data_IF_034733151672
#
_entry.id   IF_034733151672
#
_cell.length_a   1.000
_cell.length_b   1.000
_cell.length_c   1.000
_cell.angle_alpha   90.00
_cell.angle_beta   90.00
_cell.angle_gamma   90.00
#
_symmetry.space_group_name_H-M   'P 1'
#
loop_
_entity.id
_entity.type
_entity.pdbx_description
1 polymer ?
#
# COMPACT_ATOMS: atom_id res chain seq x y z
N UNK A 1 -10.83 28.11 2.56
CA UNK A 1 -9.75 27.08 3.09
C UNK A 1 -9.08 26.59 2.28
N UNK A 2 -10.48 25.31 1.43
CA UNK A 2 -9.78 24.48 0.45
C UNK A 2 -8.95 24.95 -1.14
N UNK A 3 -9.57 25.74 -1.48
CA UNK A 3 -8.96 25.94 -2.85
C UNK A 3 -7.36 26.70 -2.24
N UNK A 4 -6.87 27.21 -0.94
CA UNK A 4 -5.48 27.36 -0.50
C UNK A 4 -4.82 26.45 -0.70
N UNK A 5 -5.11 25.64 -0.22
CA UNK A 5 -4.34 24.36 0.78
C UNK A 5 -4.28 22.88 -0.83
N UNK A 6 -5.35 23.14 -1.72
CA UNK A 6 -5.07 22.52 -3.01
C UNK A 6 -3.70 23.54 -3.79
N UNK A 7 -3.77 24.44 -3.71
CA UNK A 7 -2.72 25.41 -4.55
C UNK A 7 -1.38 25.24 -3.96
N UNK A 8 -1.44 25.76 -2.43
CA UNK A 8 -0.22 24.52 -2.09
C UNK A 8 0.35 23.39 -2.45
N UNK A 9 -0.63 22.78 -2.22
CA UNK A 9 0.10 20.83 -2.66
C UNK A 9 0.32 20.82 -4.72
N UNK A 10 -0.36 21.99 -5.09
CA UNK A 10 0.17 21.95 -6.39
C UNK A 10 2.19 22.73 -6.75
N UNK A 11 2.09 23.98 -6.13
CA UNK A 11 3.30 24.13 -5.60
C UNK A 11 4.05 23.43 -4.97
N UNK A 12 4.08 22.59 -4.29
CA UNK A 12 5.05 22.05 -3.57
C UNK A 12 5.36 20.67 -4.88
N UNK A 13 4.40 20.20 -5.72
CA UNK A 13 5.08 19.28 -6.75
C UNK A 13 4.53 18.20 -6.59
N UNK A 14 5.37 17.37 -7.87
CA UNK A 14 5.27 16.44 -8.07
C UNK A 14 6.59 15.38 -6.56
N UNK A 15 6.53 14.31 -6.83
CA UNK A 15 7.53 13.27 -6.81
C UNK A 15 8.05 12.35 -7.40
N UNK A 16 9.47 11.93 -8.07
CA UNK A 16 10.01 10.45 -8.26
C UNK A 16 9.80 9.92 -7.30
N UNK A 17 9.27 8.35 -7.26
CA UNK A 17 9.28 7.33 -6.56
C UNK A 17 8.67 5.90 -7.26
N UNK A 18 9.62 4.92 -7.17
CA UNK A 18 9.64 3.47 -7.91
C UNK A 18 9.25 3.48 -9.07
N UNK A 19 9.77 4.60 -9.77
CA UNK A 19 10.06 4.39 -11.49
C UNK A 19 9.11 5.18 -11.75
N UNK A 20 8.08 5.61 -11.08
CA UNK A 20 6.66 6.69 -11.82
C UNK A 20 7.46 8.51 -11.32
N UNK A 21 6.70 8.85 -12.34
CA UNK A 21 6.38 10.48 -11.90
C UNK A 21 5.18 10.51 -11.23
N UNK A 22 4.71 11.02 -9.78
CA UNK A 22 3.44 11.24 -9.14
C UNK A 22 3.36 12.50 -9.39
N UNK A 23 2.20 12.95 -9.45
CA UNK A 23 1.61 14.52 -9.12
C UNK A 23 1.84 14.91 -7.61
N UNK A 24 1.73 14.03 -6.98
CA UNK A 24 1.88 14.49 -5.28
C UNK A 24 1.88 12.84 -4.82
N UNK A 25 2.55 12.89 -3.59
CA UNK A 25 2.99 12.06 -2.86
C UNK A 25 1.96 10.71 -2.42
N UNK A 26 0.66 11.33 -2.59
CA UNK A 26 -0.24 10.74 -1.77
C UNK A 26 -1.27 9.19 -2.82
N UNK A 27 -1.39 8.28 -2.21
CA UNK A 27 -1.94 7.12 -2.78
C UNK A 27 -3.06 6.67 -2.09
N UNK A 28 -4.07 6.10 -2.48
CA UNK A 28 -4.44 4.89 -2.29
C UNK A 28 -3.87 3.75 -1.41
N UNK A 29 -4.14 3.44 -0.47
CA UNK A 29 -3.98 1.77 0.29
C UNK A 29 -4.03 0.85 -0.61
N UNK A 30 -3.94 -0.58 -0.83
CA UNK A 30 -4.64 -1.63 -1.68
C UNK A 30 -5.95 -2.24 -0.43
N UNK A 31 -6.84 -2.44 -1.13
CA UNK A 31 -7.77 -2.93 -0.32
C UNK A 31 -8.92 -1.84 0.27
N UNK A 32 -8.59 -0.92 -0.18
CA UNK A 32 -9.07 0.29 0.49
C UNK A 32 -9.90 1.36 -0.04
N UNK A 33 -9.96 1.39 -1.59
CA UNK A 33 -10.21 2.06 -2.84
C UNK A 33 -11.50 0.98 -3.78
N UNK A 34 -11.42 -0.29 -3.57
CA UNK A 34 -12.41 -0.99 -4.39
C UNK A 34 -11.50 -1.58 -5.39
N UNK A 35 -11.62 -1.62 -6.48
CA UNK A 35 -11.51 -2.19 -8.23
C UNK A 35 -11.22 -0.88 -9.01
N UNK A 36 -12.03 -0.13 -9.00
CA UNK A 36 -12.40 0.82 -9.79
C UNK A 36 -12.50 2.43 -9.59
N UNK A 37 -13.16 3.54 -9.96
CA UNK A 37 -13.60 4.83 -10.08
C UNK A 37 -14.74 5.27 -8.52
N UNK A 38 -14.90 3.95 -7.95
CA UNK A 38 -15.80 4.26 -6.61
C UNK A 38 -15.60 5.23 -5.54
N UNK A 39 -14.64 5.89 -5.24
CA UNK A 39 -14.03 6.99 -4.57
C UNK A 39 -13.91 8.70 -5.44
N UNK A 40 -14.40 7.89 -6.70
CA UNK A 40 -14.28 9.28 -7.45
C UNK A 40 -15.40 10.18 -7.16
N UNK A 41 -16.65 9.69 -6.32
CA UNK A 41 -17.40 10.60 -6.24
C UNK A 41 -17.54 11.42 -4.92
N UNK A 42 -16.38 11.17 -4.40
CA UNK A 42 -15.82 11.59 -3.12
C UNK A 42 -14.67 12.71 -3.26
N UNK A 43 -13.64 12.48 -3.90
CA UNK A 43 -12.17 13.14 -3.76
C UNK A 43 -12.33 13.10 -5.89
N UNK A 44 -11.31 13.68 -6.15
CA UNK A 44 -10.56 13.80 -7.93
C UNK A 44 -9.78 13.14 -7.45
N UNK A 45 -9.88 11.72 -7.99
CA UNK A 45 -8.59 10.84 -8.30
C UNK A 45 -7.44 10.62 -9.48
N UNK A 46 -7.66 11.70 -10.29
CA UNK A 46 -6.97 12.07 -11.57
C UNK A 46 -5.95 12.94 -10.79
N UNK A 47 -6.43 13.18 -9.67
CA UNK A 47 -5.14 14.49 -8.72
C UNK A 47 -4.77 14.02 -7.77
N UNK A 48 -4.46 12.60 -7.35
CA UNK A 48 -4.06 12.14 -6.36
C UNK A 48 -2.29 11.55 -7.20
N UNK A 49 -1.73 11.20 -6.35
CA UNK A 49 -0.30 10.32 -6.79
C UNK A 49 -0.40 9.05 -7.46
N UNK A 50 -1.34 8.32 -6.91
CA UNK A 50 -1.96 7.21 -7.91
C UNK A 50 -2.95 6.29 -6.79
N UNK A 51 -3.65 5.47 -7.55
CA UNK A 51 -4.88 4.97 -7.03
C UNK A 51 -4.29 3.05 -6.91
N UNK A 52 -3.96 2.99 -6.03
CA UNK A 52 -3.32 1.65 -5.24
C UNK A 52 -4.73 0.37 -5.78
N UNK A 53 -4.90 -0.11 -6.47
CA UNK A 53 -6.24 -0.67 -6.40
C UNK A 53 -6.17 -2.29 -5.46
N UNK A 54 -7.13 -2.93 -4.67
CA UNK A 54 -7.35 -3.91 -3.95
C UNK A 54 -6.58 -4.77 -5.02
N UNK A 55 -5.71 -5.82 -4.04
CA UNK A 55 -4.94 -7.23 -4.80
C UNK A 55 -5.70 -8.00 -5.16
N UNK A 56 -5.05 -8.05 -6.64
CA UNK A 56 -5.80 -9.40 -7.68
C UNK A 56 -5.22 -10.57 -7.35
N UNK A 57 -5.79 -11.45 -7.59
CA UNK A 57 -5.57 -13.12 -7.93
C UNK A 57 -5.18 -13.35 -9.43
N UNK A 58 -4.67 -14.19 -9.21
CA UNK A 58 -5.11 -14.57 -11.36
C UNK A 58 -6.30 -15.28 -11.54
N UNK A 59 -7.05 -15.79 -10.45
CA UNK A 59 -9.02 -15.99 -10.92
C UNK A 59 -9.37 -15.22 -9.75
N UNK A 60 -10.81 -15.30 -10.31
CA UNK A 60 -11.56 -14.96 -9.30
C UNK A 60 -11.67 -15.50 -7.90
N UNK A 61 -11.78 -15.50 -6.50
CA UNK A 61 -11.42 -15.72 -5.10
C UNK A 61 -12.32 -15.00 -3.91
N UNK A 62 -13.27 -15.59 -4.12
CA UNK A 62 -14.33 -15.33 -2.53
C UNK A 62 -13.69 -15.14 -1.28
N UNK A 63 -12.29 -15.02 -1.31
CA UNK A 63 -12.18 -14.51 0.79
C UNK A 63 -12.53 -15.37 1.67
N UNK A 64 -12.80 -14.97 2.76
CA UNK A 64 -13.09 -15.77 3.95
C UNK A 64 -14.01 -15.50 4.66
N UNK A 65 -14.95 -15.97 5.22
CA UNK A 65 -16.79 -16.15 5.65
C UNK A 65 -16.55 -14.95 6.29
N UNK A 66 -17.97 -14.44 6.36
CA UNK A 66 -18.26 -12.89 7.23
C UNK A 66 -18.59 -13.76 8.85
N UNK A 67 -18.11 -12.92 10.07
CA UNK A 67 -17.88 -11.76 10.36
C UNK A 67 -16.43 -11.08 9.41
N UNK A 68 -16.38 -10.19 8.42
CA UNK A 68 -14.53 -10.19 7.80
C UNK A 68 -14.05 -8.62 8.41
N UNK A 69 -14.80 -8.50 9.19
CA UNK A 69 -14.51 -6.41 9.58
C UNK A 69 -14.87 -6.47 11.32
N UNK A 70 -13.91 -5.97 11.77
CA UNK A 70 -14.42 -5.23 13.39
C UNK A 70 -13.55 -4.23 13.54
N UNK A 71 -14.19 -3.14 14.58
CA UNK A 71 -13.58 -2.16 15.23
C UNK A 71 -12.70 -2.74 16.12
N UNK A 72 -11.60 -1.89 16.59
CA UNK A 72 -10.22 -2.53 17.28
C UNK A 72 -9.98 -0.72 18.07
N UNK A 73 -9.75 -0.83 19.36
CA UNK A 73 -9.28 0.45 19.77
C UNK A 73 -8.05 1.02 18.81
N UNK A 74 -8.07 2.34 18.39
CA UNK A 74 -7.28 2.87 17.67
C UNK A 74 -7.10 2.22 15.77
N UNK A 75 -8.38 1.60 16.06
CA UNK A 75 -8.33 1.27 14.06
C UNK A 75 -9.44 0.04 14.32
N UNK A 76 -9.21 -1.18 13.07
CA UNK A 76 -9.90 -2.24 12.88
C UNK A 76 -9.16 -3.44 12.72
N UNK A 77 -9.92 -4.51 12.98
CA UNK A 77 -9.24 -5.66 12.57
C UNK A 77 -9.82 -6.30 11.31
N UNK A 78 -9.70 -6.97 10.58
CA UNK A 78 -10.24 -7.59 9.07
C UNK A 78 -8.89 -8.73 8.90
N UNK A 79 -10.14 -9.56 8.03
CA UNK A 79 -10.10 -10.90 7.83
C UNK A 79 -10.59 -11.13 6.14
N UNK A 80 -10.88 -10.10 5.56
CA UNK A 80 -11.45 -10.02 4.43
C UNK A 80 -11.02 -11.58 3.78
N UNK A 81 -9.89 -12.04 3.62
CA UNK A 81 -9.40 -12.81 2.27
C UNK A 81 -9.03 -12.83 1.35
N UNK A 82 -9.08 -11.42 0.96
CA UNK A 82 -8.49 -10.91 -0.52
C UNK A 82 -8.97 -11.38 -1.87
N UNK A 83 -10.73 -11.24 -0.96
CA UNK A 83 -11.21 -11.46 -2.59
C UNK A 83 -11.61 -10.38 -3.23
N UNK A 84 -11.80 -10.83 -4.61
CA UNK A 84 -11.78 -10.21 -6.16
C UNK A 84 -12.07 -10.89 -7.21
N UNK A 85 -12.47 -10.23 -8.49
CA UNK A 85 -12.75 -10.73 -9.54
C UNK A 85 -12.23 -11.42 -10.21
N UNK A 86 -10.66 -11.55 -9.82
CA UNK A 86 -9.37 -11.93 -11.11
C UNK A 86 -9.05 -10.92 -11.68
N UNK A 87 -7.83 -11.38 -12.12
CA UNK A 87 -7.07 -10.21 -13.14
C UNK A 87 -8.09 -9.86 -14.37
N UNK A 88 -8.05 -10.92 -15.07
CA UNK A 88 -8.65 -10.99 -16.16
C UNK A 88 -10.28 -10.32 -16.40
N UNK A 89 -10.86 -10.36 -15.88
CA UNK A 89 -12.16 -9.83 -15.16
C UNK A 89 -12.04 -8.44 -14.82
N UNK A 90 -11.14 -8.02 -14.08
CA UNK A 90 -10.77 -6.75 -13.66
C UNK A 90 -10.49 -5.71 -14.80
N UNK A 91 -9.43 -6.29 -15.71
CA UNK A 91 -9.08 -5.37 -16.58
C UNK A 91 -10.09 -5.42 -17.54
N UNK A 92 -11.06 -6.17 -18.19
CA UNK A 92 -12.48 -5.36 -18.97
C UNK A 92 -13.27 -4.72 -18.23
N UNK A 93 -13.78 -5.45 -16.79
CA UNK A 93 -14.49 -4.27 -16.25
C UNK A 93 -14.49 -3.14 -15.52
N UNK A 94 -13.00 -3.41 -14.77
CA UNK A 94 -12.45 -2.09 -13.70
C UNK A 94 -11.85 -1.14 -14.38
N UNK A 95 -10.64 -1.69 -15.43
CA UNK A 95 -9.94 -0.67 -15.38
C UNK A 95 -10.36 0.38 -16.45
N UNK A 96 -10.81 -0.01 -17.32
CA UNK A 96 -11.38 0.98 -18.52
C UNK A 96 -12.30 2.21 -17.88
N UNK A 97 -13.33 2.33 -16.73
CA UNK A 97 -13.39 2.95 -16.11
C UNK A 97 -12.42 4.21 -15.67
N UNK A 98 -11.06 3.48 -14.56
CA UNK A 98 -9.76 4.33 -14.15
C UNK A 98 -8.78 4.44 -15.26
N UNK A 99 -9.36 4.03 -16.56
CA UNK A 99 -8.08 5.23 -17.74
C UNK A 99 -9.21 6.32 -17.95
N UNK A 100 -10.59 6.06 -18.06
CA UNK A 100 -11.67 7.41 -18.83
C UNK A 100 -11.48 8.52 -17.45
N UNK A 101 -11.03 7.94 -16.20
CA UNK A 101 -10.95 8.80 -14.95
C UNK A 101 -9.51 9.40 -15.15
N UNK A 102 -8.25 9.24 -16.27
CA UNK A 102 -7.53 9.91 -16.25
C UNK A 102 -6.60 9.30 -14.98
N UNK A 103 -6.70 8.20 -14.12
CA UNK A 103 -5.93 7.58 -12.88
C UNK A 103 -4.51 7.30 -13.09
N UNK A 104 -3.82 7.64 -12.25
CA UNK A 104 -2.45 6.68 -12.14
C UNK A 104 -2.82 5.63 -11.26
N UNK A 105 -2.80 4.54 -12.08
CA UNK A 105 -3.33 3.25 -11.64
C UNK A 105 -2.14 2.24 -11.54
N UNK A 106 -2.08 1.80 -10.01
CA UNK A 106 -1.42 0.73 -9.60
C UNK A 106 -2.04 -0.40 -9.32
N UNK A 107 -1.45 -1.93 -10.44
CA UNK A 107 -2.37 -3.19 -10.02
C UNK A 107 -1.53 -3.78 -8.73
N UNK A 108 -2.18 -3.66 -7.51
CA UNK A 108 -1.68 -4.54 -6.73
C UNK A 108 -2.10 -6.49 -7.31
N UNK A 109 -1.52 -6.94 -6.90
CA UNK A 109 -1.75 -9.03 -6.81
C UNK A 109 -1.16 -9.34 -5.83
N UNK A 110 -1.73 -10.59 -6.10
CA UNK A 110 -1.22 -11.73 -4.56
C UNK A 110 -1.32 -13.37 -4.67
N UNK A 111 -0.55 -13.71 -4.38
CA UNK A 111 -0.69 -15.06 -4.76
C UNK A 111 -0.03 -16.13 -3.34
N UNK A 112 -0.25 -17.46 -3.37
CA UNK A 112 0.10 -18.20 -2.38
C UNK A 112 1.28 -18.99 -2.89
N UNK A 113 1.64 -18.78 -4.07
CA UNK A 113 2.82 -19.47 -4.72
C UNK A 113 3.60 -18.88 -5.48
N UNK A 114 4.53 -18.59 -5.69
CA UNK A 114 5.35 -18.18 -6.97
C UNK A 114 4.68 -18.94 -8.36
N UNK A 115 4.06 -19.55 -8.30
CA UNK A 115 3.21 -19.76 -9.49
C UNK A 115 2.38 -18.68 -10.47
N UNK A 116 1.63 -18.31 -8.57
CA UNK A 116 0.35 -18.05 -8.99
C UNK A 116 0.65 -16.68 -9.11
N UNK A 117 1.65 -15.56 -8.21
CA UNK A 117 2.69 -14.58 -8.81
C UNK A 117 2.55 -14.61 -10.37
N UNK A 118 3.41 -15.48 -10.58
CA UNK A 118 4.04 -14.94 -11.67
C UNK A 118 2.49 -15.06 -12.83
N UNK A 119 1.06 -16.05 -12.93
CA UNK A 119 0.13 -15.77 -13.47
C UNK A 119 -0.89 -14.59 -13.70
N UNK A 120 -0.66 -14.20 -12.66
CA UNK A 120 -1.21 -12.69 -12.19
C UNK A 120 -0.34 -11.55 -12.68
N UNK A 121 0.65 -11.56 -12.97
CA UNK A 121 1.77 -10.72 -13.77
C UNK A 121 1.47 -10.86 -15.04
N UNK A 122 1.98 -11.95 -15.58
CA UNK A 122 1.66 -12.32 -16.88
C UNK A 122 0.08 -11.51 -17.52
N UNK A 123 -0.89 -12.16 -16.68
CA UNK A 123 -2.18 -12.15 -17.08
C UNK A 123 -2.11 -10.68 -16.94
N UNK A 124 -1.31 -9.44 -16.36
CA UNK A 124 -1.88 -7.76 -16.49
C UNK A 124 -0.99 -7.22 -17.48
N UNK A 125 -0.18 -8.00 -18.00
CA UNK A 125 0.54 -7.60 -19.84
C UNK A 125 -0.51 -7.16 -20.32
N UNK A 126 -1.62 -7.54 -20.62
CA UNK A 126 -3.07 -7.16 -21.05
C UNK A 126 -3.20 -6.09 -20.97
N UNK A 127 -3.19 -5.72 -19.81
CA UNK A 127 -3.44 -4.25 -19.38
C UNK A 127 -2.50 -2.86 -19.90
N UNK A 128 -1.23 -3.67 -20.51
CA UNK A 128 -0.47 -2.23 -21.51
C UNK A 128 0.22 -1.36 -20.90
N UNK A 129 0.12 0.11 -21.10
CA UNK A 129 0.08 1.25 -20.46
C UNK A 129 -0.83 1.76 -19.47
N UNK A 130 -2.14 0.66 -19.60
CA UNK A 130 -3.17 1.37 -18.92
C UNK A 130 -3.17 1.14 -17.09
N UNK A 131 -1.85 0.46 -16.65
CA UNK A 131 -1.30 0.19 -14.89
C UNK A 131 0.31 1.20 -15.28
N UNK A 132 0.23 1.43 -14.27
CA UNK A 132 1.95 2.57 -14.07
C UNK A 132 2.61 1.67 -13.12
N UNK A 133 2.19 0.77 -12.73
CA UNK A 133 2.80 0.21 -11.61
C UNK A 133 2.13 -1.59 -10.58
N UNK A 134 3.01 -2.50 -11.27
CA UNK A 134 2.48 -3.40 -9.55
C UNK A 134 2.98 -3.25 -8.57
N UNK A 135 1.93 -3.34 -7.51
CA UNK A 135 2.41 -3.65 -6.13
C UNK A 135 2.15 -4.82 -5.85
N UNK A 136 3.31 -6.12 -5.69
CA UNK A 136 3.18 -7.10 -5.22
C UNK A 136 3.08 -7.63 -3.81
N UNK A 137 1.86 -7.81 -3.48
CA UNK A 137 1.85 -8.15 -1.68
C UNK A 137 1.93 -9.48 -1.29
N UNK A 138 3.52 -9.33 -1.30
CA UNK A 138 4.00 -10.13 -0.17
C UNK A 138 3.76 -11.20 1.59
N UNK A 139 2.41 -10.33 1.88
CA UNK A 139 1.98 -10.59 3.08
C UNK A 139 1.05 -11.83 3.34
N UNK A 140 1.04 -12.39 2.16
CA UNK A 140 0.62 -13.73 1.72
C UNK A 140 0.65 -14.75 2.60
N UNK A 141 0.06 -15.57 3.14
CA UNK A 141 0.34 -16.93 4.33
C UNK A 141 1.23 -17.98 2.57
N UNK A 142 2.63 -18.71 2.72
CA UNK A 142 2.76 -19.34 1.78
C UNK A 142 2.06 -20.83 2.02
N UNK A 143 2.05 -21.35 1.20
CA UNK A 143 1.47 -22.63 1.09
C UNK A 143 2.39 -24.04 0.52
N UNK A 144 3.55 -23.55 0.05
CA UNK A 144 4.39 -23.94 -0.28
C UNK A 144 5.19 -24.96 0.73
N UNK A 145 4.77 -25.45 1.39
CA UNK A 145 5.59 -26.26 2.45
C UNK A 145 6.31 -25.99 4.01
N UNK A 146 5.98 -24.46 4.48
CA UNK A 146 5.99 -24.13 5.40
C UNK A 146 4.99 -22.88 6.18
N UNK A 147 4.91 -23.36 7.07
CA UNK A 147 3.86 -22.07 7.83
C UNK A 147 4.39 -21.41 7.97
N UNK A 148 3.96 -20.09 7.41
CA UNK A 148 4.66 -18.10 7.54
C UNK A 148 4.06 -17.74 6.33
N UNK A 149 4.13 -16.42 6.89
CA UNK A 149 3.68 -15.16 5.82
C UNK A 149 5.05 -15.51 4.76
N UNK A 150 5.03 -14.63 3.32
CA UNK A 150 5.84 -15.17 2.37
C UNK A 150 7.03 -13.64 2.89
N UNK A 151 6.47 -12.60 3.52
CA UNK A 151 7.33 -11.47 3.94
C UNK A 151 8.34 -11.69 5.01
N UNK A 152 8.06 -13.16 5.11
CA UNK A 152 8.73 -13.56 6.48
C UNK A 152 10.37 -14.49 5.94
N UNK A 153 10.08 -14.70 4.58
CA UNK A 153 11.47 -15.37 4.32
C UNK A 153 12.15 -14.71 2.54
N UNK A 154 13.06 -14.19 3.49
CA UNK A 154 13.73 -12.86 2.08
C UNK A 154 14.02 -13.91 1.07
N UNK A 155 14.53 -14.88 0.96
CA UNK A 155 14.75 -16.38 -0.31
C UNK A 155 14.12 -16.05 -0.84
N UNK A 156 12.49 -16.42 0.07
CA UNK A 156 11.36 -16.89 -1.26
C UNK A 156 10.59 -15.16 -1.84
N UNK A 157 10.82 -14.03 -0.81
CA UNK A 157 10.23 -13.09 -1.02
C UNK A 157 11.50 -11.91 -3.07
N UNK A 158 12.51 -12.50 -2.24
CA UNK A 158 13.37 -12.12 -3.52
C UNK A 158 12.89 -12.84 -4.95
N UNK A 159 13.17 -14.39 -4.57
CA UNK A 159 12.74 -15.19 -6.01
C UNK A 159 11.30 -15.05 -6.39
N UNK A 160 10.03 -14.25 -6.23
CA UNK A 160 8.70 -13.62 -6.35
C UNK A 160 8.91 -12.35 -7.32
N UNK A 161 9.22 -11.45 -6.11
CA UNK A 161 10.08 -10.18 -6.90
C UNK A 161 10.56 -10.17 -7.94
N UNK A 162 11.61 -11.07 -8.39
CA UNK A 162 12.52 -11.58 -9.49
C UNK A 162 11.45 -12.11 -10.31
N UNK A 163 10.86 -13.10 -10.53
CA UNK A 163 9.94 -14.08 -11.24
C UNK A 163 9.00 -12.87 -11.89
N UNK A 164 8.25 -11.75 -11.10
CA UNK A 164 7.09 -10.61 -11.56
C UNK A 164 7.77 -10.07 -11.94
N UNK A 165 9.18 -9.34 -11.62
CA UNK A 165 9.78 -8.46 -12.32
C UNK A 165 10.06 -8.85 -13.83
N UNK A 166 10.37 -9.91 -14.17
CA UNK A 166 10.75 -10.76 -15.59
C UNK A 166 9.43 -10.80 -16.60
N UNK A 167 8.38 -10.41 -15.95
CA UNK A 167 6.86 -11.02 -16.33
C UNK A 167 6.82 -9.55 -16.93
N UNK A 168 7.01 -8.55 -16.01
CA UNK A 168 6.74 -6.89 -15.70
C UNK A 168 6.96 -6.11 -16.88
N UNK A 169 5.90 -5.39 -17.36
CA UNK A 169 6.24 -4.42 -18.64
C UNK A 169 6.34 -2.33 -18.05
N UNK A 170 6.00 -2.62 -16.74
CA UNK A 170 5.77 -1.54 -15.54
C UNK A 170 6.82 -1.93 -14.49
N UNK A 171 7.30 -0.67 -13.68
CA UNK A 171 7.68 -0.87 -12.25
C UNK A 171 7.37 -2.08 -11.45
N UNK A 172 7.75 -2.35 -10.63
CA UNK A 172 7.35 -4.01 -9.92
C UNK A 172 7.41 -3.03 -8.52
N UNK A 173 6.90 -2.70 -7.64
CA UNK A 173 6.75 -2.34 -6.29
C UNK A 173 6.94 -3.87 -5.33
N UNK A 174 7.52 -4.07 -3.99
CA UNK A 174 7.51 -4.92 -2.92
C UNK A 174 6.47 -4.55 -2.10
N UNK A 175 5.70 -4.92 -1.06
CA UNK A 175 4.74 -4.46 -0.05
C UNK A 175 4.79 -5.48 0.78
N UNK A 176 5.63 -5.14 1.72
CA UNK A 176 5.86 -5.91 3.35
C UNK A 176 4.98 -5.95 4.39
N UNK A 177 5.32 -6.82 5.34
CA UNK A 177 5.26 -7.02 6.35
C UNK A 177 5.84 -7.01 7.82
N UNK A 178 5.32 -6.49 9.02
CA UNK A 178 5.91 -5.64 9.92
C UNK A 178 5.88 -6.66 10.91
N UNK A 179 5.65 -7.90 10.22
CA UNK A 179 5.20 -9.19 11.66
C UNK A 179 6.34 -10.12 11.71
N UNK A 180 7.37 -9.64 11.26
CA UNK A 180 8.77 -10.13 11.48
C UNK A 180 9.81 -8.95 11.78
N UNK A 181 10.85 -9.81 12.19
CA UNK A 181 12.31 -8.76 12.81
C UNK A 181 13.20 -8.69 11.71
N UNK A 182 12.95 -9.71 10.93
CA UNK A 182 13.44 -9.18 9.72
C UNK A 182 13.29 -8.51 8.33
N UNK A 183 12.62 -7.90 8.76
CA UNK A 183 11.97 -6.46 7.62
C UNK A 183 12.85 -6.18 6.79
N UNK A 184 14.55 -5.23 7.37
CA UNK A 184 15.40 -5.00 6.70
C UNK A 184 15.96 -6.02 5.66
N UNK A 185 16.29 -7.46 6.14
CA UNK A 185 17.02 -8.77 5.60
C UNK A 185 15.80 -8.70 4.25
N UNK A 186 14.44 -9.06 4.44
CA UNK A 186 13.38 -9.18 3.32
C UNK A 186 13.65 -7.77 2.37
N UNK A 187 13.45 -6.52 3.50
CA UNK A 187 13.70 -5.59 2.02
C UNK A 187 15.03 -5.75 1.36
N UNK A 188 15.96 -6.14 1.63
CA UNK A 188 17.53 -5.81 1.03
C UNK A 188 17.10 -7.40 -0.06
N UNK A 189 16.60 -8.12 0.42
CA UNK A 189 16.21 -9.52 -0.95
C UNK A 189 15.53 -9.19 -2.09
N UNK A 190 14.45 -8.20 -1.38
CA UNK A 190 13.87 -7.76 -2.80
C UNK A 190 13.67 -6.33 -3.37
N UNK A 191 14.80 -5.82 -2.60
CA UNK A 191 15.12 -4.59 -3.62
C UNK A 191 16.15 -5.24 -4.78
N UNK A 192 17.47 -6.09 -4.25
CA UNK A 192 18.49 -6.65 -4.91
C UNK A 192 17.80 -7.45 -5.89
N UNK A 193 16.34 -8.21 -6.08
CA UNK A 193 15.80 -8.80 -7.30
C UNK A 193 14.88 -7.85 -8.18
N UNK A 194 14.93 -6.62 -7.77
CA UNK A 194 14.50 -5.61 -9.02
C UNK A 194 13.18 -5.23 -8.57
N UNK A 195 12.77 -4.91 -7.52
CA UNK A 195 12.11 -4.28 -6.92
C UNK A 195 12.20 -2.26 -6.98
N UNK A 196 11.41 -1.23 -7.22
CA UNK A 196 11.61 -0.68 -8.20
C UNK A 196 11.35 0.41 -6.68
N UNK A 197 10.39 -0.28 -5.80
CA UNK A 197 10.39 0.73 -4.60
C UNK A 197 9.38 -0.51 -3.76
N UNK A 198 9.86 -0.19 -1.89
CA UNK A 198 9.58 -1.14 -0.95
C UNK A 198 8.12 -0.53 -0.40
N UNK A 199 6.76 -1.04 -0.58
CA UNK A 199 5.68 -0.22 0.83
C UNK A 199 5.57 -1.13 1.85
N UNK A 200 5.66 -0.29 2.40
CA UNK A 200 5.88 -0.69 4.38
C UNK A 200 4.75 -0.19 5.02
N UNK A 201 3.40 -0.57 5.61
CA UNK A 201 3.78 -1.75 6.24
C UNK A 201 2.40 -2.36 6.13
N UNK A 202 2.16 -3.58 5.28
CA UNK A 202 0.66 -4.34 5.47
C UNK A 202 0.47 -4.05 7.13
N UNK A 203 -0.93 -4.90 7.35
CA UNK A 203 -1.52 -4.68 8.38
C UNK A 203 -0.86 -6.04 9.90
N UNK A 204 -1.22 -5.76 11.03
CA UNK A 204 -0.12 -6.45 12.24
C UNK A 204 -1.31 -7.10 12.26
N UNK A 205 -0.54 -8.89 12.29
CA UNK A 205 -1.43 -9.97 13.01
C UNK A 205 -2.38 -9.55 14.73
N UNK A 206 -3.23 -10.07 14.19
CA UNK A 206 -4.19 -9.78 15.71
C UNK A 206 -5.10 -10.40 15.65
N UNK A 207 -6.02 -10.46 16.87
CA UNK A 207 -7.03 -10.97 17.40
C UNK A 207 -7.75 -10.54 18.30
N UNK A 208 -9.05 -10.06 17.86
CA UNK A 208 -10.31 -9.44 19.08
C UNK A 208 -11.28 -10.81 19.55
N UNK A 209 -11.56 -11.17 21.07
CA UNK A 209 -12.58 -12.17 21.45
C UNK A 209 -13.74 -11.38 21.84
N UNK A 210 -15.02 -11.37 21.81
CA UNK A 210 -16.20 -11.05 22.50
C UNK A 210 -16.10 -11.60 23.91
N UNK A 211 -16.33 -11.11 24.87
CA UNK A 211 -15.97 -11.21 26.37
C UNK A 211 -17.59 -11.53 26.75
N UNK A 212 -18.45 -11.58 25.77
CA UNK A 212 -19.88 -11.71 25.97
C UNK A 212 -20.09 -13.32 25.38
N UNK A 213 -19.33 -13.95 24.07
CA UNK A 213 -19.92 -15.39 23.45
C UNK A 213 -18.45 -16.09 23.96
N UNK A 214 -17.42 -15.47 24.21
CA UNK A 214 -15.75 -16.63 24.54
C UNK A 214 -15.66 -16.66 22.72
N UNK A 215 -16.19 -16.07 21.60
CA UNK A 215 -15.63 -16.06 20.38
C UNK A 215 -14.86 -15.08 19.72
N UNK A 216 -14.14 -15.61 18.79
CA UNK A 216 -13.20 -14.74 18.07
C UNK A 216 -14.38 -13.92 17.53
N UNK A 217 -13.98 -12.18 17.11
CA UNK A 217 -14.83 -11.25 16.24
C UNK A 217 -14.88 -11.34 14.85
N UNK A 218 -13.85 -12.40 14.39
CA UNK A 218 -13.66 -12.19 13.17
C UNK A 218 -13.97 -13.55 13.00
N UNK A 219 -14.98 -14.04 11.00
CA UNK A 219 -14.94 -15.42 11.32
C UNK A 219 -13.66 -16.10 10.86
N UNK A 220 -12.84 -15.93 10.30
CA UNK A 220 -11.33 -16.98 10.42
C UNK A 220 -10.73 -16.95 11.60
N UNK A 221 -11.10 -15.98 12.99
CA UNK A 221 -10.54 -16.26 13.77
C UNK A 221 -9.89 -15.43 14.37
N UNK A 222 -8.07 -14.99 13.53
CA UNK A 222 -7.40 -13.51 13.52
C UNK A 222 -7.73 -13.19 12.41
N UNK A 223 -7.19 -11.66 12.12
CA UNK A 223 -6.91 -10.73 11.19
C UNK A 223 -5.63 -9.90 11.01
N UNK A 224 -5.71 -9.14 10.06
CA UNK A 224 -5.23 -8.01 9.99
C UNK A 224 -5.14 -6.45 10.85
N UNK A 225 -4.49 -6.07 12.19
CA UNK A 225 -5.15 -4.65 12.29
C UNK A 225 -4.39 -3.57 11.76
N UNK A 226 -5.03 -2.60 11.79
CA UNK A 226 -5.09 -1.35 10.60
C UNK A 226 -5.40 -0.13 11.37
N UNK A 227 -5.20 0.67 10.91
CA UNK A 227 -5.28 2.29 11.63
C UNK A 227 -4.20 2.94 12.47
N UNK A 228 -4.65 3.91 13.11
CA UNK A 228 -3.67 4.66 14.32
C UNK A 228 -2.89 3.82 15.10
N UNK A 229 -3.28 2.82 15.82
CA UNK A 229 -2.74 2.10 16.38
C UNK A 229 -1.43 1.34 15.99
N UNK A 230 -1.54 0.80 14.69
CA UNK A 230 -0.28 0.72 13.83
C UNK A 230 1.18 1.53 13.50
N UNK A 231 0.49 2.81 13.31
CA UNK A 231 1.90 3.67 12.89
C UNK A 231 3.20 3.81 13.60
N UNK A 232 3.32 3.89 14.78
CA UNK A 232 4.25 3.76 15.25
C UNK A 232 5.37 2.75 14.86
N UNK A 233 4.49 1.36 14.69
CA UNK A 233 5.30 0.11 13.77
C UNK A 233 6.01 0.31 12.52
N UNK A 234 4.90 1.20 11.66
CA UNK A 234 5.00 1.32 10.62
C UNK A 234 6.31 2.36 10.53
N UNK A 235 6.16 3.42 11.10
CA UNK A 235 7.15 4.42 11.41
C UNK A 235 8.48 3.68 11.63
N UNK A 236 8.67 2.58 12.35
CA UNK A 236 9.78 2.24 12.57
C UNK A 236 10.22 1.38 11.35
N UNK A 237 9.64 0.75 10.95
CA UNK A 237 10.10 0.44 9.90
C UNK A 237 10.30 0.50 8.74
N UNK A 238 9.96 1.71 8.67
CA UNK A 238 10.32 2.62 7.19
C UNK A 238 11.73 3.42 7.66
N UNK A 239 11.63 3.81 8.87
CA UNK A 239 12.94 4.21 9.43
C UNK A 239 14.31 3.16 9.53
N UNK A 240 13.82 2.13 10.06
CA UNK A 240 15.02 1.21 10.02
C UNK A 240 15.16 0.48 8.03
N UNK A 241 14.78 0.35 7.62
CA UNK A 241 15.07 0.26 6.27
C UNK A 241 15.30 1.42 5.49
N UNK A 242 15.17 2.57 6.12
CA UNK A 242 15.96 3.80 5.34
C UNK A 242 17.18 4.12 5.82
N UNK A 243 17.32 3.80 7.04
CA UNK A 243 18.72 3.83 7.53
C UNK A 243 19.96 2.54 7.39
N UNK A 244 19.15 1.46 6.42
CA UNK A 244 19.85 0.50 6.30
C UNK A 244 20.16 0.56 4.72
N UNK A 245 19.51 1.37 3.87
CA UNK A 245 19.44 1.63 2.45
C UNK A 245 18.96 2.98 2.22
N UNK A 246 19.90 3.68 1.77
CA UNK A 246 19.41 5.29 1.85
C UNK A 246 19.20 5.73 0.63
N UNK A 247 19.07 4.87 -0.53
CA UNK A 247 18.91 4.97 -1.90
C UNK A 247 17.74 4.76 -1.90
N UNK A 248 16.94 3.47 -1.45
CA UNK A 248 15.67 2.86 -2.14
C UNK A 248 14.77 4.19 -1.53
N UNK A 249 13.34 3.60 -2.76
CA UNK A 249 12.36 4.10 -2.76
C UNK A 249 11.15 3.54 -2.05
N UNK A 250 11.01 4.10 -0.89
CA UNK A 250 9.98 3.72 0.28
C UNK A 250 8.80 4.35 0.12
N UNK A 251 7.41 3.37 0.24
CA UNK A 251 6.01 4.07 0.34
C UNK A 251 5.53 3.53 1.04
N UNK A 252 5.49 4.60 2.64
CA UNK A 252 5.13 4.33 3.78
C UNK A 252 3.33 4.40 3.82
N UNK A 253 2.98 3.13 4.71
CA UNK A 253 1.90 3.07 4.83
C UNK A 253 1.45 2.30 5.70
N UNK A 254 0.56 2.74 7.23
CA UNK A 254 -0.04 2.42 8.15
C UNK A 254 -0.39 3.30 9.14
N UNK A 255 -1.69 4.06 9.57
CA UNK A 255 -1.87 4.66 10.39
C UNK A 255 -2.32 5.82 10.37
N UNK A 256 -1.54 6.51 9.14
CA UNK A 256 -1.61 7.81 8.55
C UNK A 256 -3.65 8.17 8.55
N UNK A 257 -3.72 9.46 9.42
CA UNK A 257 -5.38 9.57 9.58
C UNK A 257 -5.14 10.96 9.29
N UNK A 258 -3.84 11.84 9.42
CA UNK A 258 -3.80 13.67 9.46
C UNK A 258 -2.40 13.39 8.40
N UNK A 259 -2.40 15.14 8.18
CA UNK A 259 -0.93 16.07 7.25
C UNK A 259 -0.11 15.14 8.10
N UNK A 260 -0.08 15.54 9.42
CA UNK A 260 1.15 15.57 10.33
C UNK A 260 1.53 14.24 10.04
N UNK A 261 0.33 12.93 10.43
CA UNK A 261 1.00 11.43 10.25
C UNK A 261 1.83 11.05 9.11
N UNK A 262 1.45 11.84 7.85
CA UNK A 262 2.05 11.76 6.36
C UNK A 262 3.23 12.08 6.76
N UNK A 263 3.28 13.34 7.49
CA UNK A 263 4.50 14.19 7.53
C UNK A 263 5.48 13.15 8.28
N UNK A 264 5.27 13.16 9.43
CA UNK A 264 5.97 11.96 10.15
C UNK A 264 6.73 10.83 9.51
N UNK A 265 5.77 9.75 8.38
CA UNK A 265 5.88 8.64 7.87
C UNK A 265 7.40 8.95 6.80
N UNK A 266 7.02 10.53 6.09
CA UNK A 266 8.03 11.31 5.23
C UNK A 266 9.36 11.22 5.69
N UNK A 267 9.16 12.13 6.91
CA UNK A 267 10.36 12.08 7.42
C UNK A 267 11.03 10.89 8.21
N UNK A 268 10.62 10.09 8.66
CA UNK A 268 10.98 8.32 8.72
C UNK A 268 11.71 7.96 7.59
N UNK A 269 11.50 8.77 5.98
CA UNK A 269 11.91 7.93 4.67
C UNK A 269 10.99 7.18 4.03
N UNK A 270 9.99 7.71 4.10
CA UNK A 270 8.85 7.48 2.89
C UNK A 270 9.47 8.60 1.91
N UNK A 271 9.06 7.96 0.90
CA UNK A 271 9.14 8.60 -0.55
C UNK A 271 8.05 9.56 -0.81
N UNK A 272 7.11 8.05 -0.72
CA UNK A 272 5.31 8.36 -0.76
C UNK A 272 4.59 8.12 0.03
N UNK A 273 3.39 8.29 0.24
CA UNK A 273 2.60 7.24 1.23
C UNK A 273 1.77 6.70 0.68
N UNK A 274 1.09 5.59 1.30
CA UNK A 274 -0.98 5.15 1.04
C UNK A 274 -1.62 5.12 2.26
N UNK A 275 -2.60 5.61 2.31
CA UNK A 275 -3.49 6.51 3.12
C UNK A 275 -4.68 5.17 3.03
N UNK A 276 -4.81 4.34 3.83
CA UNK A 276 -6.09 3.28 3.90
C UNK A 276 -6.92 3.02 4.75
N UNK A 277 -6.40 2.60 6.10
CA UNK A 277 -7.60 2.46 7.36
C UNK A 277 -8.83 4.03 7.20
N UNK A 278 -7.94 4.96 7.02
CA UNK A 278 -8.61 6.17 7.85
C UNK A 278 -9.61 6.57 6.16
N UNK A 279 -9.75 6.07 5.04
CA UNK A 279 -11.23 5.96 3.61
C UNK A 279 -12.11 5.28 3.88
N UNK A 280 -12.54 4.31 4.98
CA UNK A 280 -13.30 3.72 5.75
C UNK A 280 -13.98 4.50 6.99
N UNK A 281 -13.66 5.68 7.63
CA UNK A 281 -14.24 7.05 8.05
C UNK A 281 -14.23 7.59 7.65
N UNK A 282 -13.38 8.01 6.60
CA UNK A 282 -14.08 9.46 5.55
C UNK A 282 -13.80 8.98 4.37
N UNK A 283 -14.50 8.84 3.33
CA UNK A 283 -13.76 8.28 1.80
C UNK A 283 -12.77 9.40 0.64
N UNK A 284 -13.42 10.47 1.31
CA UNK A 284 -11.95 11.45 0.88
C UNK A 284 -10.69 11.88 1.68
N UNK A 285 -10.52 10.75 2.74
CA UNK A 285 -9.71 11.15 3.37
C UNK A 285 -8.20 11.32 2.82
N UNK A 286 -7.56 10.51 1.68
CA UNK A 286 -6.52 10.78 1.29
C UNK A 286 -6.29 11.69 0.78
N UNK A 287 -7.17 12.85 -0.14
CA UNK A 287 -7.34 14.02 -0.46
C UNK A 287 -7.09 15.10 0.44
N UNK A 288 -8.41 15.31 1.49
CA UNK A 288 -8.05 15.61 2.51
C UNK A 288 -6.55 15.62 3.28
N UNK A 289 -6.14 14.66 4.04
CA UNK A 289 -4.79 14.42 4.19
C UNK A 289 -3.61 14.90 3.39
N UNK A 290 -3.93 14.94 2.18
CA UNK A 290 -2.79 15.44 1.02
C UNK A 290 -2.79 16.98 1.47
N UNK A 291 -3.84 17.76 1.19
CA UNK A 291 -4.08 19.03 1.55
C UNK A 291 -3.67 19.33 3.39
N UNK A 292 -3.84 18.50 3.36
CA UNK A 292 -3.68 19.35 5.11
C UNK A 292 -1.78 18.93 5.14
N UNK A 293 -1.40 18.08 4.92
CA UNK A 293 0.11 18.03 4.62
C UNK A 293 1.14 19.20 3.98
N UNK A 294 -0.11 19.33 2.72
CA UNK A 294 0.74 20.87 1.97
C UNK A 294 0.78 21.79 2.55
N UNK A 295 -0.30 21.87 3.21
CA UNK A 295 -0.59 23.39 4.55
C UNK A 295 0.67 22.94 5.40
N UNK A 296 1.04 22.04 6.23
CA UNK A 296 1.56 21.64 7.14
C UNK A 296 3.31 21.94 6.95
N UNK A 297 3.27 21.25 5.49
CA UNK A 297 5.01 21.69 5.09
C UNK A 297 5.16 22.88 5.19
N UNK A 298 4.13 23.78 4.90
CA UNK A 298 4.74 25.22 4.68
C UNK A 298 5.01 25.45 6.31
N UNK A 299 4.46 25.30 7.35
CA UNK A 299 4.44 26.38 8.69
C UNK A 299 5.90 25.20 8.83
N UNK A 300 6.29 24.31 8.76
CA UNK A 300 7.13 23.68 8.94
C UNK A 300 8.15 24.41 8.37
N UNK A 301 8.43 24.64 7.24
CA UNK A 301 9.21 25.42 6.47
C UNK A 301 10.04 24.85 5.49
N UNK A 302 9.67 24.19 4.98
CA UNK A 302 9.75 22.52 4.01
C UNK A 302 9.11 23.65 2.34
N UNK A 303 9.98 23.68 1.17
CA UNK A 303 9.95 24.16 -0.03
C UNK A 303 9.12 22.86 -0.93
N UNK A 304 9.98 21.60 -0.67
CA UNK A 304 9.75 20.65 -1.94
C UNK A 304 9.52 19.35 -0.81
N UNK A 305 8.62 18.35 -1.54
CA UNK A 305 8.52 17.01 -0.49
C UNK A 305 10.04 16.59 -0.13
N UNK A 306 10.96 16.71 -1.20
CA UNK A 306 12.35 16.06 -1.14
C UNK A 306 12.86 16.38 -0.02
N UNK A 307 12.67 17.62 0.59
CA UNK A 307 13.76 18.11 1.89
C UNK A 307 12.85 17.08 3.33
N UNK A 308 12.01 16.77 3.09
CA UNK A 308 11.06 16.34 4.64
C UNK A 308 11.79 15.01 4.32
N UNK A 309 11.45 13.99 3.06
CA UNK A 309 12.12 12.90 3.14
C UNK A 309 13.59 12.23 3.50
N UNK A 310 13.32 11.47 5.05
CA UNK A 310 14.62 11.14 5.73
C UNK A 310 15.13 12.14 6.41
N UNK A 311 14.54 13.31 7.03
CA UNK A 311 15.20 14.66 7.76
C UNK A 311 15.87 13.78 9.07
N UNK A 312 15.07 12.75 9.86
CA UNK A 312 15.85 12.08 10.79
C UNK A 312 16.97 11.81 10.94
N UNK A 313 17.59 10.82 9.74
CA UNK A 313 18.42 10.71 9.08
C UNK A 313 19.67 11.98 9.08
N UNK A 314 19.41 12.65 9.01
CA UNK A 314 20.43 14.05 8.75
C UNK A 314 20.87 14.74 10.09
N UNK A 315 20.05 14.24 11.56
CA UNK A 315 20.50 14.76 12.80
C UNK A 315 21.37 14.83 13.37
#
# INVERSE_FOLDING_TARGET
MKRRSERILQELGGVQCGGLTLANPFMTASGTSGHDVELGSYMPLDRLGAVVVKSLFHEPWEGNPAPRVHLAQGGMINAVGLQGPGVVAWIHESLPALETANVTTVASIWGRTLHEYVLAANQLRAAGQSISAIEVNLSCPNLEGRSGIIAHDPSLAGRIISAVSSESIVPVWAKLSANTDRVVEVSTAVRDAGASAITLINTMLGMQISTSSGRPSLGNGGGGLSGPAIRPIAIRAVHDVKAAMPDVDIIGVGGIASGNDAIEMMMAGARAVQVGTASFASPSAVWDIARDAAVRMKELGFSSWADVVGCVHRL
#
